data_IF_569423097307
#
_entry.id   IF_569423097307
#
_cell.length_a   1.000
_cell.length_b   1.000
_cell.length_c   1.000
_cell.angle_alpha   90.00
_cell.angle_beta   90.00
_cell.angle_gamma   90.00
#
_symmetry.space_group_name_H-M   'P 1'
#
loop_
_entity.id
_entity.type
_entity.pdbx_description
1 polymer ?
#
# COMPACT_ATOMS: atom_id res chain seq x y z
N UNK A 1 16.39 -17.02 19.01
CA UNK A 1 15.13 -17.53 19.43
C UNK A 1 14.08 -16.35 19.14
N UNK A 2 13.50 -16.47 18.29
CA UNK A 2 12.08 -15.62 18.01
C UNK A 2 11.18 -16.83 18.42
N UNK A 3 9.99 -15.68 18.97
CA UNK A 3 9.17 -16.16 19.81
C UNK A 3 8.00 -15.41 18.80
N UNK A 4 7.25 -16.43 17.87
CA UNK A 4 6.09 -16.37 17.19
C UNK A 4 4.65 -15.89 17.88
N UNK A 5 3.92 -14.48 17.84
CA UNK A 5 3.01 -14.45 18.81
C UNK A 5 1.97 -14.38 17.99
N UNK A 6 1.90 -14.79 16.84
CA UNK A 6 0.94 -14.96 15.97
C UNK A 6 0.49 -13.67 14.78
N UNK A 7 -0.78 -13.74 14.27
CA UNK A 7 -0.92 -12.50 13.50
C UNK A 7 -1.56 -11.12 14.36
N UNK A 8 -0.95 -10.57 14.40
CA UNK A 8 -1.38 -9.15 15.14
C UNK A 8 -2.76 -8.34 14.39
N UNK A 9 -3.55 -7.91 15.40
CA UNK A 9 -4.86 -7.07 14.65
C UNK A 9 -4.54 -6.29 13.61
N UNK A 10 -3.56 -5.58 13.66
CA UNK A 10 -3.90 -3.96 12.99
C UNK A 10 -2.98 -3.97 11.49
N UNK A 11 -1.94 -4.94 11.39
CA UNK A 11 -1.28 -5.24 10.18
C UNK A 11 -0.38 -4.17 10.03
N UNK A 12 -0.29 -2.87 10.22
CA UNK A 12 0.55 -1.86 10.14
C UNK A 12 1.13 -1.77 11.45
N UNK A 13 2.31 -1.07 10.85
CA UNK A 13 3.12 -0.16 11.96
C UNK A 13 2.27 0.95 12.91
N UNK A 14 2.92 1.42 14.28
CA UNK A 14 2.13 2.33 14.82
C UNK A 14 1.71 3.83 14.49
N UNK A 15 1.27 4.32 14.60
CA UNK A 15 1.49 6.41 14.18
C UNK A 15 2.74 6.79 15.42
N UNK A 16 3.47 7.60 14.30
CA UNK A 16 4.32 8.17 14.73
C UNK A 16 3.76 9.73 14.86
N UNK A 17 4.37 10.54 16.26
CA UNK A 17 3.99 11.92 15.96
C UNK A 17 4.99 12.85 17.27
N UNK A 18 5.94 13.59 16.92
CA UNK A 18 6.80 14.70 17.18
C UNK A 18 5.88 15.67 17.44
N UNK A 19 5.82 15.37 19.36
CA UNK A 19 5.49 16.54 20.40
C UNK A 19 6.30 17.60 20.76
N UNK A 20 7.40 17.56 19.94
CA UNK A 20 8.67 18.63 20.60
C UNK A 20 8.12 19.89 19.90
N UNK A 21 7.44 19.73 18.90
CA UNK A 21 7.37 21.18 18.74
C UNK A 21 5.67 21.88 19.07
N UNK A 22 5.72 23.70 18.95
CA UNK A 22 4.49 23.78 19.44
C UNK A 22 3.28 23.47 18.76
N UNK A 23 3.19 22.99 17.20
CA UNK A 23 2.14 22.55 16.64
C UNK A 23 2.18 20.68 16.53
N UNK A 24 1.91 20.04 17.20
CA UNK A 24 2.60 18.47 17.27
C UNK A 24 2.27 18.08 15.42
N UNK A 25 3.66 17.42 14.87
CA UNK A 25 3.52 16.62 13.69
C UNK A 25 3.59 15.26 13.52
N UNK A 26 2.56 14.25 12.72
CA UNK A 26 2.65 13.13 12.23
C UNK A 26 4.07 12.60 11.05
N UNK A 27 4.65 12.02 11.37
CA UNK A 27 5.75 11.33 11.11
C UNK A 27 5.84 10.53 10.49
N UNK A 28 4.74 9.38 10.81
CA UNK A 28 4.37 8.25 9.91
C UNK A 28 3.04 7.62 10.47
N UNK A 29 1.61 8.06 9.74
CA UNK A 29 0.63 7.35 9.47
C UNK A 29 0.47 6.06 9.88
N UNK A 30 -0.34 5.51 10.34
CA UNK A 30 -0.83 4.34 11.13
C UNK A 30 -2.08 4.24 11.62
N UNK A 31 -2.67 3.28 12.60
CA UNK A 31 -3.85 3.30 12.70
C UNK A 31 -4.73 4.20 13.55
N UNK A 32 -3.84 4.89 14.24
CA UNK A 32 -4.37 6.34 15.24
C UNK A 32 -4.02 7.12 13.65
N UNK A 33 -5.37 7.68 13.67
CA UNK A 33 -5.56 8.47 12.63
C UNK A 33 -5.33 9.60 12.50
N UNK A 34 -5.31 10.53 11.97
CA UNK A 34 -5.39 11.84 11.64
C UNK A 34 -6.09 12.77 12.45
N UNK A 35 -7.74 12.28 11.94
CA UNK A 35 -8.80 12.88 12.25
C UNK A 35 -8.71 12.71 13.78
N UNK A 36 -8.47 10.75 14.68
CA UNK A 36 -8.30 10.50 15.86
C UNK A 36 -7.55 11.50 16.65
N UNK A 37 -5.75 12.24 16.20
CA UNK A 37 -5.52 12.50 17.24
C UNK A 37 -6.07 14.23 16.92
N UNK A 38 -6.38 14.40 15.88
CA UNK A 38 -7.01 15.80 16.27
C UNK A 38 -8.02 16.14 16.87
N UNK A 39 -9.21 14.87 17.05
CA UNK A 39 -10.20 15.27 17.94
C UNK A 39 -9.53 15.52 19.60
N UNK A 40 -8.48 14.76 19.73
CA UNK A 40 -8.15 15.20 21.19
C UNK A 40 -7.25 16.25 21.32
N UNK A 41 -6.52 16.52 20.48
CA UNK A 41 -5.35 17.53 21.25
C UNK A 41 -5.55 18.70 19.99
N UNK A 42 -6.60 19.25 19.05
CA UNK A 42 -7.05 19.73 18.28
C UNK A 42 -6.11 20.55 17.04
N UNK A 43 -5.06 21.10 17.24
CA UNK A 43 -3.87 21.23 15.92
C UNK A 43 -3.15 20.11 15.80
N UNK A 44 -2.84 19.52 15.08
CA UNK A 44 -1.82 18.59 14.30
C UNK A 44 -1.22 18.71 12.89
N UNK A 45 -0.21 18.72 12.83
CA UNK A 45 0.27 18.97 11.44
C UNK A 45 0.80 17.39 11.01
N UNK A 46 1.15 17.41 9.41
CA UNK A 46 1.33 16.50 8.55
C UNK A 46 3.18 16.99 8.46
N UNK A 47 3.78 15.95 8.57
CA UNK A 47 5.38 15.87 8.32
C UNK A 47 5.29 16.05 6.68
N UNK A 48 5.66 16.95 5.67
CA UNK A 48 6.04 17.22 3.83
C UNK A 48 6.43 15.69 3.16
N UNK A 49 7.54 14.99 4.11
CA UNK A 49 8.20 13.92 4.13
C UNK A 49 6.65 12.66 3.72
N UNK A 50 6.08 12.54 4.18
CA UNK A 50 5.05 12.08 4.00
C UNK A 50 4.03 11.89 2.80
N UNK A 51 4.16 12.99 2.41
CA UNK A 51 3.41 13.39 1.28
C UNK A 51 3.75 13.30 -0.22
N UNK A 52 5.06 13.54 -0.27
CA UNK A 52 5.90 13.00 -1.18
C UNK A 52 7.61 12.27 -1.60
N UNK A 53 7.75 11.81 -2.03
CA UNK A 53 8.83 11.02 -2.50
C UNK A 53 9.97 12.11 -1.81
N UNK A 54 10.82 11.56 -0.59
CA UNK A 54 11.88 12.18 0.03
C UNK A 54 13.10 12.26 -1.00
N UNK A 55 13.81 13.73 -0.60
CA UNK A 55 14.84 14.05 -1.68
C UNK A 55 15.68 13.05 -1.23
N UNK A 56 17.43 13.19 -1.83
CA UNK A 56 18.70 12.72 -1.42
C UNK A 56 19.08 13.40 -0.26
N UNK A 57 19.20 14.37 0.04
CA UNK A 57 19.54 14.90 1.35
C UNK A 57 18.28 14.93 2.75
N UNK A 58 17.48 14.33 2.40
CA UNK A 58 16.09 14.29 2.90
C UNK A 58 16.90 13.62 4.72
N UNK A 59 17.00 14.14 6.07
CA UNK A 59 17.37 13.26 6.85
C UNK A 59 15.93 12.75 7.45
N UNK A 60 16.01 11.47 7.92
CA UNK A 60 14.37 11.33 8.57
C UNK A 60 14.39 11.64 9.95
N UNK A 61 13.38 11.90 10.29
CA UNK A 61 12.87 11.88 11.94
C UNK A 61 12.69 10.68 12.48
N UNK A 62 11.91 9.72 11.54
CA UNK A 62 11.22 8.63 11.94
C UNK A 62 11.98 7.38 11.40
N UNK A 63 11.76 6.32 11.89
CA UNK A 63 12.07 5.16 11.21
C UNK A 63 10.76 4.84 10.02
N UNK A 64 11.20 4.27 8.89
CA UNK A 64 10.23 4.15 7.73
C UNK A 64 10.02 5.22 7.23
N UNK A 65 10.89 6.79 7.23
CA UNK A 65 10.12 7.65 6.28
C UNK A 65 11.13 7.66 5.01
N UNK A 66 12.71 7.38 5.27
CA UNK A 66 13.24 7.75 3.91
C UNK A 66 13.29 6.25 3.44
N UNK A 67 13.45 5.13 3.49
CA UNK A 67 14.14 3.92 2.42
C UNK A 67 12.55 3.21 2.29
N UNK A 68 12.87 2.71 1.34
CA UNK A 68 12.22 1.81 0.52
C UNK A 68 11.85 0.14 1.40
N UNK A 69 11.05 0.42 2.68
CA UNK A 69 10.49 -0.59 3.12
C UNK A 69 9.42 -1.25 2.40
N UNK A 70 9.83 -2.79 3.00
CA UNK A 70 8.70 -4.04 2.13
C UNK A 70 8.06 -3.88 1.21
N UNK A 71 9.25 -3.13 0.08
CA UNK A 71 8.61 -3.42 -1.13
C UNK A 71 9.29 -4.87 -1.60
N UNK A 72 8.12 -5.25 -3.02
CA UNK A 72 8.79 -6.82 -3.01
C UNK A 72 9.97 -6.39 -4.08
N UNK A 73 10.41 -7.92 -4.51
CA UNK A 73 11.63 -7.91 -5.41
C UNK A 73 10.54 -7.24 -6.85
N UNK A 74 9.97 -7.70 -7.26
CA UNK A 74 9.00 -7.76 -8.55
C UNK A 74 8.80 -5.50 -8.79
N UNK A 75 8.83 -5.92 -10.22
CA UNK A 75 8.15 -4.60 -10.93
C UNK A 75 7.14 -4.19 -9.96
N UNK A 76 6.79 -3.04 -9.09
CA UNK A 76 5.35 -2.73 -9.02
C UNK A 76 4.69 -1.31 -8.65
N UNK A 77 3.89 -1.60 -9.99
CA UNK A 77 2.86 -0.64 -9.98
C UNK A 77 1.39 -0.09 -9.39
N UNK A 78 0.83 0.92 -9.09
CA UNK A 78 -0.30 1.20 -8.36
C UNK A 78 -0.90 1.93 -9.49
N UNK A 79 -2.68 1.59 -10.13
CA UNK A 79 -3.05 2.44 -11.07
C UNK A 79 -3.92 3.20 -10.27
N UNK A 80 -4.67 4.56 -10.48
CA UNK A 80 -5.43 5.35 -9.96
C UNK A 80 -6.46 5.96 -10.89
N UNK A 81 -7.88 6.11 -10.84
CA UNK A 81 -9.05 6.18 -11.54
C UNK A 81 -10.00 5.46 -10.60
N UNK A 82 -10.98 5.58 -11.95
CA UNK A 82 -12.65 4.91 -11.65
C UNK A 82 -12.17 3.27 -11.54
N UNK A 83 -12.74 2.34 -10.61
CA UNK A 83 -12.30 0.95 -10.89
C UNK A 83 -12.49 0.29 -12.17
N UNK A 84 -13.58 0.41 -12.60
CA UNK A 84 -13.23 0.37 -14.39
C UNK A 84 -12.36 -0.09 -15.05
N UNK A 85 -12.03 1.51 -15.03
CA UNK A 85 -10.71 1.84 -16.01
C UNK A 85 -9.28 1.59 -15.41
N UNK A 86 -9.35 1.52 -13.95
CA UNK A 86 -7.67 1.13 -13.26
C UNK A 86 -7.87 -0.48 -13.75
N UNK A 87 -9.15 -1.01 -13.99
CA UNK A 87 -9.05 -2.83 -14.01
C UNK A 87 -8.84 -3.08 -15.18
N UNK A 88 -9.53 -2.42 -16.31
CA UNK A 88 -9.22 -2.64 -17.91
C UNK A 88 -7.63 -1.99 -18.28
N UNK A 89 -7.19 -1.39 -17.50
CA UNK A 89 -5.57 -0.79 -17.41
C UNK A 89 -4.56 -2.07 -17.19
N UNK A 90 -5.05 -2.29 -16.14
CA UNK A 90 -4.15 -3.61 -15.08
C UNK A 90 -4.55 -4.72 -16.09
N UNK A 91 -5.52 -5.05 -16.62
CA UNK A 91 -6.09 -6.52 -17.07
C UNK A 91 -4.88 -6.04 -18.50
N UNK A 92 -5.32 -5.44 -19.38
CA UNK A 92 -4.28 -5.39 -20.49
C UNK A 92 -2.51 -5.30 -20.20
N UNK A 93 -2.39 -4.87 -19.30
CA UNK A 93 -0.53 -4.50 -18.86
C UNK A 93 -0.56 -6.19 -18.46
N UNK A 94 -1.17 -6.84 -17.77
CA UNK A 94 -0.79 -7.78 -16.34
C UNK A 94 -0.87 -9.06 -17.61
N UNK A 95 -2.25 -9.42 -18.58
CA UNK A 95 -2.04 -10.06 -20.04
C UNK A 95 -0.69 -9.94 -20.79
N UNK A 96 -0.55 -9.06 -20.97
CA UNK A 96 0.62 -8.45 -21.89
C UNK A 96 2.26 -9.22 -21.23
N UNK A 97 2.35 -9.25 -19.79
CA UNK A 97 3.56 -9.29 -19.15
C UNK A 97 3.57 -10.96 -19.13
N UNK A 98 2.20 -11.83 -18.78
CA UNK A 98 2.11 -13.39 -18.70
C UNK A 98 2.39 -13.72 -20.39
N UNK A 99 1.85 -12.66 -21.33
CA UNK A 99 2.37 -13.48 -22.40
C UNK A 99 3.87 -13.42 -23.02
N UNK A 100 4.25 -12.53 -22.09
CA UNK A 100 5.68 -12.95 -22.80
C UNK A 100 6.60 -13.39 -21.61
N UNK A 101 5.50 -14.42 -20.82
CA UNK A 101 6.57 -15.24 -20.08
C UNK A 101 6.62 -14.77 -18.56
N UNK A 102 6.76 -14.23 -17.97
CA UNK A 102 6.62 -13.32 -17.02
C UNK A 102 5.70 -13.74 -15.80
N UNK A 103 6.36 -14.23 -14.81
CA UNK A 103 5.19 -14.48 -13.28
C UNK A 103 4.38 -12.62 -13.24
N UNK A 104 3.40 -12.96 -13.05
CA UNK A 104 2.46 -11.71 -13.04
C UNK A 104 1.36 -11.67 -12.18
N UNK A 105 1.46 -11.13 -10.87
CA UNK A 105 0.36 -10.44 -9.67
C UNK A 105 -0.32 -9.19 -10.04
N UNK A 106 -1.75 -9.57 -9.80
CA UNK A 106 -2.73 -8.73 -9.49
C UNK A 106 -3.15 -8.25 -7.93
N UNK A 107 -2.54 -7.10 -7.23
CA UNK A 107 -3.65 -6.81 -6.17
C UNK A 107 -4.77 -5.74 -6.51
N UNK A 108 -5.78 -6.24 -5.67
CA UNK A 108 -7.03 -5.63 -5.74
C UNK A 108 -7.73 -6.02 -4.50
N UNK A 109 -9.29 -5.66 -4.42
CA UNK A 109 -10.02 -5.68 -3.34
C UNK A 109 -11.04 -6.31 -3.26
N UNK A 110 -11.33 -7.09 -2.25
CA UNK A 110 -12.86 -7.70 -2.76
C UNK A 110 -14.32 -7.79 -3.35
N UNK A 111 -14.74 -6.07 -3.44
CA UNK A 111 -15.28 -5.43 -4.53
C UNK A 111 -15.26 -5.13 -5.79
N UNK A 112 -14.07 -5.79 -6.08
CA UNK A 112 -13.77 -5.22 -7.57
C UNK A 112 -13.03 -6.71 -7.91
N UNK A 113 -13.20 -7.95 -7.49
CA UNK A 113 -12.83 -8.97 -7.62
C UNK A 113 -13.33 -9.81 -9.17
N UNK A 114 -14.42 -9.16 -9.23
CA UNK A 114 -15.61 -9.26 -10.20
C UNK A 114 -15.12 -8.85 -11.44
N UNK A 115 -14.47 -7.63 -11.74
CA UNK A 115 -13.76 -6.98 -12.53
C UNK A 115 -12.41 -7.78 -13.72
N UNK A 116 -11.70 -8.46 -12.97
CA UNK A 116 -10.63 -9.09 -12.91
C UNK A 116 -10.70 -10.78 -13.67
N UNK A 117 -12.15 -11.28 -13.09
CA UNK A 117 -12.55 -12.66 -13.36
C UNK A 117 -12.81 -12.64 -15.06
N UNK A 118 -12.37 -13.80 -15.16
CA UNK A 118 -12.22 -14.43 -16.84
C UNK A 118 -11.49 -13.34 -17.76
N UNK A 119 -10.88 -12.36 -17.19
CA UNK A 119 -10.47 -11.53 -18.20
C UNK A 119 -8.77 -11.34 -17.88
N UNK A 120 -8.24 -12.00 -17.21
CA UNK A 120 -6.98 -12.77 -16.66
C UNK A 120 -7.10 -14.14 -17.42
N UNK A 121 -5.07 -13.74 -17.84
CA UNK A 121 -4.14 -15.04 -18.19
C UNK A 121 -4.33 -15.87 -16.84
N UNK A 122 -4.52 -17.05 -17.25
CA UNK A 122 -4.60 -18.50 -15.40
C UNK A 122 -4.00 -18.66 -14.90
N UNK A 123 -2.67 -17.52 -14.72
CA UNK A 123 -1.39 -17.85 -14.72
C UNK A 123 -0.56 -16.74 -13.72
N UNK A 124 -1.70 -15.73 -13.97
CA UNK A 124 -1.71 -14.20 -13.07
C UNK A 124 -2.21 -14.93 -11.69
N UNK A 125 -1.15 -14.45 -10.70
CA UNK A 125 -1.71 -14.62 -9.40
C UNK A 125 -2.62 -13.39 -8.90
N UNK A 126 -4.01 -13.11 -9.17
CA UNK A 126 -5.07 -12.04 -8.38
C UNK A 126 -4.60 -12.83 -6.87
N UNK A 127 -5.12 -11.50 -5.90
CA UNK A 127 -4.82 -11.19 -4.75
C UNK A 127 -5.75 -10.26 -4.39
N UNK A 128 -7.01 -10.46 -3.34
CA UNK A 128 -7.42 -9.68 -2.88
C UNK A 128 -7.11 -9.13 -1.47
N UNK A 129 -6.45 -7.82 -0.95
CA UNK A 129 -5.76 -7.59 -0.21
C UNK A 129 -7.38 -7.46 1.44
N UNK A 130 -8.62 -7.74 0.90
CA UNK A 130 -9.38 -7.09 1.86
C UNK A 130 -11.01 -6.24 1.17
N UNK A 131 -11.74 -5.93 2.25
CA UNK A 131 -12.93 -5.24 1.59
C UNK A 131 -12.83 -4.14 2.28
N UNK A 132 -12.98 -2.92 1.50
CA UNK A 132 -13.12 -1.82 1.65
C UNK A 132 -14.04 -0.65 2.50
N UNK A 133 -14.92 -1.11 2.72
CA UNK A 133 -15.86 -1.21 4.12
C UNK A 133 -15.06 -1.45 5.30
N UNK A 134 -14.03 -2.54 5.64
CA UNK A 134 -13.43 -2.37 6.68
C UNK A 134 -12.00 -2.60 6.10
N UNK A 135 -11.24 -1.47 6.27
CA UNK A 135 -9.80 -1.05 6.04
C UNK A 135 -8.75 -1.93 6.60
N UNK A 136 -9.22 -2.35 8.08
CA UNK A 136 -8.15 -3.26 8.99
C UNK A 136 -7.96 -4.29 8.23
N UNK A 137 -8.51 -5.15 7.32
CA UNK A 137 -8.57 -6.43 6.41
C UNK A 137 -7.27 -5.99 5.76
N UNK A 138 -7.56 -4.78 4.99
CA UNK A 138 -6.10 -4.43 3.99
C UNK A 138 -5.16 -4.81 4.61
N UNK A 139 -5.17 -3.61 5.68
CA UNK A 139 -3.81 -3.82 6.18
C UNK A 139 -3.04 -4.54 6.63
N UNK A 140 -4.36 -5.62 7.28
CA UNK A 140 -3.42 -7.36 7.61
C UNK A 140 -2.71 -7.94 6.64
N UNK A 141 -3.43 -7.59 5.38
CA UNK A 141 -3.38 -8.77 4.02
C UNK A 141 -2.07 -8.03 3.52
N UNK A 142 -1.74 -6.56 3.76
CA UNK A 142 -0.80 -5.99 2.83
C UNK A 142 0.79 -6.49 2.80
N UNK A 143 1.14 -6.73 3.87
CA UNK A 143 2.94 -7.39 4.20
C UNK A 143 3.01 -8.38 3.45
N UNK A 144 2.05 -9.80 4.07
CA UNK A 144 2.02 -10.67 3.89
C UNK A 144 1.80 -11.18 2.31
N UNK A 145 0.98 -10.32 1.83
CA UNK A 145 0.42 -10.01 0.42
C UNK A 145 1.69 -9.99 -0.61
N UNK A 146 2.59 -8.85 -0.34
CA UNK A 146 3.76 -8.49 -1.08
C UNK A 146 4.84 -9.73 -1.28
N UNK A 147 4.98 -10.34 0.44
CA UNK A 147 6.22 -11.62 0.52
C UNK A 147 5.71 -12.77 0.07
N UNK A 148 4.31 -13.18 -0.04
CA UNK A 148 4.04 -14.09 -1.06
C UNK A 148 3.92 -13.86 -2.31
N UNK A 149 3.97 -12.73 -3.11
CA UNK A 149 4.69 -12.63 -4.33
C UNK A 149 6.00 -13.05 -4.47
N UNK A 150 6.30 -12.02 -3.96
CA UNK A 150 8.10 -12.46 -3.53
C UNK A 150 8.84 -14.07 -3.92
N UNK A 151 7.78 -14.68 -2.90
CA UNK A 151 8.02 -16.52 -2.37
C UNK A 151 7.40 -16.65 -3.90
N UNK A 152 6.26 -16.68 -4.72
CA UNK A 152 6.32 -17.06 -6.34
C UNK A 152 7.51 -16.86 -7.22
N UNK A 153 8.18 -16.02 -7.12
CA UNK A 153 9.11 -15.81 -7.92
C UNK A 153 8.41 -14.48 -9.02
N UNK A 154 7.37 -13.32 -8.44
CA UNK A 154 6.56 -12.82 -9.01
C UNK A 154 7.48 -11.69 -9.93
N UNK A 155 7.53 -11.17 -11.14
CA UNK A 155 8.84 -10.32 -11.85
C UNK A 155 7.76 -8.62 -11.89
N UNK A 156 6.13 -8.66 -12.19
CA UNK A 156 5.65 -7.34 -11.70
C UNK A 156 4.27 -7.98 -11.05
N UNK A 157 3.69 -6.88 -11.06
CA UNK A 157 2.85 -6.88 -9.74
C UNK A 157 2.10 -5.05 -9.95
N UNK A 158 0.50 -5.43 -10.55
CA UNK A 158 -0.08 -4.37 -10.62
C UNK A 158 -0.91 -4.04 -9.64
N UNK A 159 -1.17 -2.65 -9.11
CA UNK A 159 -1.91 -2.72 -7.87
C UNK A 159 -3.32 -1.65 -8.22
N UNK A 160 -4.18 -1.37 -7.22
CA UNK A 160 -5.18 -0.28 -7.28
C UNK A 160 -5.18 0.87 -6.59
N UNK A 161 -5.13 1.91 -6.41
CA UNK A 161 -5.10 2.81 -5.36
C UNK A 161 -6.54 3.34 -4.73
N UNK A 162 -5.99 3.13 -3.45
CA UNK A 162 -7.59 3.10 -2.15
C UNK A 162 -7.78 4.46 -1.63
N UNK A 163 -8.74 4.36 -1.16
CA UNK A 163 -9.04 5.81 -0.50
C UNK A 163 -7.77 6.45 0.27
N UNK A 164 -7.54 7.50 0.39
CA UNK A 164 -6.74 7.79 1.19
C UNK A 164 -7.36 8.82 2.92
N UNK A 165 -8.69 7.97 3.12
CA UNK A 165 -9.68 8.96 4.48
C UNK A 165 -9.09 7.88 5.70
N UNK A 166 -8.92 8.10 5.98
CA UNK A 166 -8.63 7.27 8.02
C UNK A 166 -7.21 6.45 7.60
N UNK A 167 -7.81 5.02 7.90
CA UNK A 167 -6.65 4.34 7.90
C UNK A 167 -6.00 4.09 6.87
N UNK A 168 -7.07 4.44 5.45
CA UNK A 168 -6.92 4.46 4.08
C UNK A 168 -5.42 5.02 3.67
N UNK A 169 -5.29 6.10 4.87
CA UNK A 169 -4.06 6.87 4.04
C UNK A 169 -2.60 6.33 4.72
N UNK A 170 -3.08 5.28 5.86
CA UNK A 170 -1.12 4.58 6.30
C UNK A 170 -1.33 3.53 4.88
N UNK A 171 -2.28 2.68 4.35
CA UNK A 171 -2.34 1.94 4.12
C UNK A 171 -1.97 2.28 2.52
N UNK A 172 -2.44 3.62 2.03
CA UNK A 172 -1.69 3.68 0.84
C UNK A 172 -0.39 4.47 0.97
N UNK A 173 0.16 5.06 1.99
CA UNK A 173 1.62 5.62 2.48
C UNK A 173 2.42 4.10 2.44
N UNK A 174 2.00 3.41 2.47
CA UNK A 174 2.47 1.60 2.16
C UNK A 174 2.89 1.28 1.58
N UNK A 175 1.82 1.09 0.24
CA UNK A 175 1.77 0.81 -0.84
C UNK A 175 2.31 2.17 -1.61
N UNK A 176 2.27 2.89 -1.49
CA UNK A 176 3.17 3.76 -2.64
C UNK A 176 4.58 4.07 -2.11
N UNK A 177 5.23 3.59 -1.00
CA UNK A 177 6.75 3.51 -0.75
C UNK A 177 7.25 1.71 -1.33
N UNK A 178 6.04 0.90 -0.87
CA UNK A 178 6.43 -0.48 -1.43
C UNK A 178 6.54 -0.10 -2.91
N UNK A 179 5.84 0.48 -4.08
CA UNK A 179 5.63 0.65 -5.32
C UNK A 179 6.57 1.63 -5.52
N UNK A 180 8.07 2.05 -4.82
CA UNK A 180 8.89 3.42 -5.05
C UNK A 180 8.27 4.44 -5.64
N UNK A 181 7.01 5.21 -5.08
CA UNK A 181 6.18 6.15 -5.80
C UNK A 181 5.63 5.78 -7.11
N UNK A 182 5.59 4.83 -7.85
CA UNK A 182 5.03 4.77 -8.86
C UNK A 182 3.91 4.69 -8.90
N UNK A 183 2.80 5.37 -9.31
CA UNK A 183 1.54 5.46 -9.34
C UNK A 183 1.12 6.53 -10.46
N UNK A 184 0.13 5.55 -11.00
CA UNK A 184 -0.45 5.79 -12.44
C UNK A 184 -1.98 6.55 -12.53
N UNK A 185 -2.06 7.45 -13.26
CA UNK A 185 -3.58 7.85 -13.13
C UNK A 185 -4.00 7.23 -14.89
N UNK A 186 -5.29 6.87 -14.46
CA UNK A 186 -6.21 6.19 -16.05
C UNK A 186 -7.56 6.53 -16.07
#
# INVERSE_FOLDING_TARGET
>A
MIIDGGMVGMGLESTIIDVTSKTPMILRPGFITYEMIKDVIGEVGVDKAILSKPTADFKPKAPGMKYRHYAPEADYSIYRGTAEKVADKIIMLANEKADKGFKTGVITVDQHLNLYQRKLNKDIMVVSLGNLDKPETIANMLFKTLRDFDKAGTKFIFGEAFSQHNVGWAIMNRLTKAAGYNIIDV
#
